data_IF_971773623188
#
_entry.id   IF_971773623188
#
_cell.length_a   1.000
_cell.length_b   1.000
_cell.length_c   1.000
_cell.angle_alpha   90.00
_cell.angle_beta   90.00
_cell.angle_gamma   90.00
#
_symmetry.space_group_name_H-M   'P 1'
#
loop_
_entity.id
_entity.type
_entity.pdbx_description
1 polymer ?
#
# COMPACT_ATOMS: atom_id res chain seq x y z
N UNK A 1 17.70 -1.52 18.86
CA UNK A 1 16.91 -2.75 19.33
C UNK A 1 17.73 -3.98 19.66
N UNK A 2 17.92 -4.35 21.18
CA UNK A 2 18.82 -5.47 20.68
C UNK A 2 18.19 -6.48 21.17
N UNK A 3 17.93 -7.76 19.83
CA UNK A 3 17.45 -9.04 19.72
C UNK A 3 18.78 -9.65 20.49
N UNK A 4 18.25 -10.54 21.83
CA UNK A 4 18.86 -11.37 22.70
C UNK A 4 18.66 -12.86 22.52
N UNK A 5 19.65 -13.61 21.60
CA UNK A 5 19.66 -14.78 21.07
C UNK A 5 19.15 -16.25 21.25
N UNK A 6 17.89 -16.10 22.14
CA UNK A 6 16.69 -17.06 22.46
C UNK A 6 15.59 -17.26 22.31
N UNK A 7 14.81 -16.07 21.76
CA UNK A 7 13.54 -15.94 21.34
C UNK A 7 13.20 -15.71 20.47
N UNK A 8 12.54 -16.41 19.36
CA UNK A 8 11.92 -15.86 18.19
C UNK A 8 10.85 -15.26 18.06
N UNK A 9 11.01 -13.52 17.85
CA UNK A 9 10.26 -12.41 18.29
C UNK A 9 8.56 -13.19 18.61
N UNK A 10 8.03 -13.20 19.68
CA UNK A 10 6.55 -13.41 19.61
C UNK A 10 5.71 -12.60 18.74
N UNK A 11 4.61 -13.21 18.24
CA UNK A 11 3.86 -12.08 17.21
C UNK A 11 3.10 -11.18 17.82
N UNK A 12 3.39 -11.18 19.58
CA UNK A 12 2.86 -9.97 20.42
C UNK A 12 4.67 -8.75 20.15
N UNK A 13 5.41 -8.95 19.73
CA UNK A 13 6.52 -8.48 20.08
C UNK A 13 6.47 -7.24 19.17
N UNK A 14 6.17 -5.28 19.62
CA UNK A 14 5.98 -4.15 19.12
C UNK A 14 6.46 -4.14 18.14
N UNK A 15 7.89 -5.01 17.84
CA UNK A 15 8.14 -4.79 15.95
C UNK A 15 7.55 -5.31 14.83
N UNK A 16 6.04 -6.00 15.55
CA UNK A 16 4.65 -6.38 14.56
C UNK A 16 4.18 -5.75 14.48
N UNK A 17 3.75 -4.69 15.21
CA UNK A 17 2.97 -3.93 15.37
C UNK A 17 2.23 -2.54 14.01
N UNK A 18 3.54 -2.80 13.43
CA UNK A 18 3.10 -2.03 11.86
C UNK A 18 2.70 -3.06 10.82
N UNK A 19 2.85 -3.89 11.05
CA UNK A 19 2.51 -5.31 10.18
C UNK A 19 1.00 -5.58 11.02
N UNK A 20 0.60 -5.48 11.92
CA UNK A 20 -1.01 -5.80 12.57
C UNK A 20 -1.65 -4.72 11.85
N UNK A 21 -1.28 -3.65 11.96
CA UNK A 21 -1.88 -2.60 11.54
C UNK A 21 -2.47 -2.32 9.80
N UNK A 22 -1.19 -2.64 9.28
CA UNK A 22 -1.60 -2.83 7.48
C UNK A 22 -2.16 -4.45 7.77
N UNK A 23 -2.63 -5.49 8.13
CA UNK A 23 -3.42 -6.36 8.08
C UNK A 23 -5.00 -5.93 8.31
N UNK A 24 -4.94 -5.29 9.61
CA UNK A 24 -6.33 -5.02 10.11
C UNK A 24 -6.89 -4.01 8.85
N UNK A 25 -6.20 -2.90 8.60
CA UNK A 25 -6.95 -2.32 6.94
C UNK A 25 -6.94 -3.23 6.18
N UNK A 26 -6.05 -3.83 5.48
CA UNK A 26 -6.33 -4.95 4.20
C UNK A 26 -7.63 -5.86 4.50
N UNK A 27 -7.91 -6.22 5.55
CA UNK A 27 -9.13 -7.11 6.14
C UNK A 27 -10.30 -6.06 6.40
N UNK A 28 -10.20 -4.82 6.94
CA UNK A 28 -11.42 -3.41 6.90
C UNK A 28 -11.93 -3.11 5.73
N UNK A 29 -10.60 -3.34 4.58
CA UNK A 29 -10.72 -2.92 2.92
C UNK A 29 -11.60 -4.23 2.61
N UNK A 30 -11.06 -4.96 2.47
CA UNK A 30 -11.92 -6.23 1.30
C UNK A 30 -13.57 -6.70 2.71
N UNK A 31 -13.29 -6.44 3.38
CA UNK A 31 -14.93 -6.11 4.30
C UNK A 31 -15.92 -5.39 3.32
N UNK A 32 -15.31 -4.24 3.63
CA UNK A 32 -16.39 -2.83 3.34
C UNK A 32 -16.75 -2.74 1.63
N UNK A 33 -15.17 -3.06 0.95
CA UNK A 33 -15.61 -3.50 -0.57
C UNK A 33 -17.07 -4.08 -0.77
N UNK A 34 -16.81 -5.75 -0.13
CA UNK A 34 -17.65 -6.57 -0.26
C UNK A 34 -19.15 -6.49 0.37
N UNK A 35 -19.43 -5.90 1.97
CA UNK A 35 -20.58 -5.01 2.25
C UNK A 35 -21.18 -4.10 1.20
N UNK A 36 -20.09 -3.38 0.63
CA UNK A 36 -20.93 -2.07 -0.55
C UNK A 36 -21.49 -2.57 -1.61
N UNK A 37 -20.68 -3.75 -2.77
CA UNK A 37 -21.25 -4.50 -3.06
C UNK A 37 -22.68 -5.43 -3.09
N UNK A 38 -22.54 -6.49 -1.67
CA UNK A 38 -23.77 -7.32 -1.70
C UNK A 38 -24.63 -6.00 -0.73
N UNK A 39 -25.17 -4.79 -0.19
CA UNK A 39 -25.85 -4.28 0.34
C UNK A 39 -25.98 -3.14 -0.73
N UNK A 40 -25.75 -3.12 -2.42
CA UNK A 40 -25.73 -2.00 -3.31
C UNK A 40 -27.16 -1.72 -3.50
N UNK A 41 -28.18 -2.70 -3.69
CA UNK A 41 -29.46 -3.25 -4.00
C UNK A 41 -30.69 -3.16 -3.17
N UNK A 42 -29.80 -3.07 -1.51
CA UNK A 42 -31.12 -2.55 -0.62
C UNK A 42 -31.88 -1.46 -0.61
N UNK A 43 -31.34 -0.49 -0.51
CA UNK A 43 -31.87 0.52 -0.46
C UNK A 43 -30.89 1.96 -1.24
N UNK A 44 -30.91 3.01 -1.74
CA UNK A 44 -30.37 4.06 -1.99
C UNK A 44 -29.50 4.42 -0.93
N UNK A 45 -30.08 4.93 0.58
CA UNK A 45 -29.75 5.45 1.75
C UNK A 45 -28.63 4.14 1.85
N UNK A 46 -28.70 2.81 2.50
CA UNK A 46 -27.73 2.16 2.53
C UNK A 46 -26.31 1.62 1.51
N UNK A 47 -26.78 1.66 0.22
CA UNK A 47 -25.77 1.94 -0.87
C UNK A 47 -24.88 3.15 -0.48
N UNK A 48 -25.64 4.28 -0.12
CA UNK A 48 -24.60 5.45 -0.36
C UNK A 48 -23.79 5.20 1.61
N UNK A 49 -24.21 4.77 2.62
CA UNK A 49 -23.25 4.34 3.59
C UNK A 49 -22.79 3.80 3.43
N UNK A 50 -22.34 2.22 2.45
CA UNK A 50 -21.02 1.19 2.72
C UNK A 50 -20.42 1.91 1.66
N UNK A 51 -20.53 2.65 0.68
CA UNK A 51 -19.64 2.88 -0.34
C UNK A 51 -18.64 4.19 0.58
N UNK A 52 -19.69 5.21 1.19
CA UNK A 52 -18.61 5.97 2.26
C UNK A 52 -18.00 5.09 3.17
N UNK A 53 -18.16 3.80 3.89
CA UNK A 53 -17.51 3.07 4.35
C UNK A 53 -16.56 2.21 3.82
N UNK A 54 -16.83 2.27 2.49
CA UNK A 54 -15.36 1.47 1.68
C UNK A 54 -14.72 2.64 1.45
N UNK A 55 -14.91 4.00 1.00
CA UNK A 55 -13.76 4.95 0.73
C UNK A 55 -12.79 4.92 2.05
N UNK A 56 -13.38 5.22 2.96
CA UNK A 56 -13.16 5.71 4.61
C UNK A 56 -11.98 4.00 4.76
N UNK A 57 -11.94 3.13 4.19
CA UNK A 57 -11.57 1.87 4.54
C UNK A 57 -10.20 1.78 3.89
N UNK A 58 -10.59 2.23 2.18
CA UNK A 58 -9.11 2.67 1.36
C UNK A 58 -8.32 3.19 2.25
N UNK A 59 -8.78 4.20 2.39
CA UNK A 59 -8.18 5.65 3.26
C UNK A 59 -7.33 4.68 4.48
N UNK A 60 -7.83 4.03 5.33
CA UNK A 60 -7.38 3.05 6.75
C UNK A 60 -6.06 2.83 6.03
N UNK A 61 -6.28 1.97 5.39
CA UNK A 61 -5.10 0.81 4.11
C UNK A 61 -4.43 1.53 3.87
N UNK A 62 -4.53 2.76 3.29
CA UNK A 62 -3.02 3.24 2.73
C UNK A 62 -2.62 4.27 4.54
N UNK A 63 -3.04 4.40 5.41
CA UNK A 63 -2.26 4.78 6.42
C UNK A 63 -1.68 3.85 7.27
N UNK A 64 -2.35 2.26 7.22
CA UNK A 64 -1.73 1.39 7.59
C UNK A 64 -0.18 1.02 6.81
N UNK A 65 -0.47 0.65 5.84
CA UNK A 65 0.44 0.41 4.51
C UNK A 65 1.56 1.90 4.62
N UNK A 66 1.33 2.69 4.54
CA UNK A 66 2.42 4.20 4.97
C UNK A 66 3.43 3.83 6.10
N UNK A 67 2.29 3.51 7.38
CA UNK A 67 3.20 3.12 8.48
C UNK A 67 4.07 1.55 8.47
N UNK A 68 4.08 0.84 7.77
CA UNK A 68 4.49 -0.21 7.66
C UNK A 68 5.77 0.14 6.36
N UNK A 69 5.24 0.73 6.02
CA UNK A 69 6.80 1.00 4.67
C UNK A 69 7.59 2.09 5.95
N UNK A 70 7.15 2.95 6.35
CA UNK A 70 7.82 3.97 7.45
C UNK A 70 9.13 3.08 7.94
N UNK A 71 8.40 1.85 9.07
CA UNK A 71 9.20 1.19 9.66
C UNK A 71 9.81 -0.15 9.01
N UNK A 72 9.04 -0.76 8.04
CA UNK A 72 10.23 -2.05 7.34
C UNK A 72 10.99 -1.35 6.42
N UNK A 73 10.74 -0.09 5.51
CA UNK A 73 11.46 0.38 4.37
C UNK A 73 11.70 1.87 4.59
N UNK A 74 12.40 1.75 5.96
CA UNK A 74 13.15 3.24 6.39
C UNK A 74 14.34 3.74 5.05
N UNK A 75 14.48 4.96 5.06
CA UNK A 75 16.15 5.18 4.52
C UNK A 75 17.18 5.46 5.05
N UNK A 76 17.02 5.08 6.42
CA UNK A 76 17.95 5.21 7.10
C UNK A 76 19.07 3.66 6.70
N UNK A 77 17.76 2.41 6.44
CA UNK A 77 18.83 1.29 6.51
C UNK A 77 19.50 1.58 5.08
N UNK A 78 19.67 2.23 3.66
CA UNK A 78 20.19 2.20 2.88
C UNK A 78 21.50 2.74 2.99
N UNK A 79 21.97 3.37 4.12
CA UNK A 79 23.14 3.94 4.13
C UNK A 79 24.18 3.86 5.52
N UNK A 80 24.79 2.89 6.09
CA UNK A 80 25.69 2.11 6.95
C UNK A 80 26.82 2.80 6.54
N UNK A 81 27.09 3.75 6.01
CA UNK A 81 28.73 3.86 5.90
C UNK A 81 29.02 5.92 5.40
N UNK A 82 28.24 6.48 5.55
CA UNK A 82 28.55 7.93 4.99
C UNK A 82 28.19 8.66 6.00
N UNK A 83 29.13 9.24 6.66
CA UNK A 83 28.46 9.92 7.98
C UNK A 83 28.66 11.14 7.53
N UNK A 84 27.62 12.21 6.71
CA UNK A 84 27.60 13.65 7.27
C UNK A 84 26.42 13.46 8.46
N UNK A 85 26.94 14.06 9.23
CA UNK A 85 25.97 14.33 10.74
C UNK A 85 25.15 15.11 10.50
N UNK A 86 24.54 15.40 9.80
CA UNK A 86 23.03 16.32 9.76
C UNK A 86 21.64 15.36 8.87
N UNK A 87 20.66 14.61 9.57
CA UNK A 87 20.28 14.24 8.95
C UNK A 87 19.22 14.89 7.99
N UNK A 88 18.73 16.08 8.50
CA UNK A 88 17.83 17.45 7.72
C UNK A 88 18.62 17.32 6.01
N UNK A 89 19.95 17.42 5.88
CA UNK A 89 20.66 17.59 4.19
C UNK A 89 19.96 16.33 3.49
N UNK A 90 19.92 15.27 4.02
CA UNK A 90 19.60 13.88 3.66
C UNK A 90 17.65 13.91 3.05
N UNK A 91 17.31 14.95 3.83
CA UNK A 91 15.79 14.71 3.58
C UNK A 91 15.28 13.98 4.87
N UNK A 92 15.96 12.75 5.65
CA UNK A 92 15.57 11.91 6.37
C UNK A 92 14.77 12.45 7.71
N UNK A 93 15.24 13.40 8.37
CA UNK A 93 14.43 14.51 9.24
C UNK A 93 13.39 14.77 8.65
N UNK A 94 12.78 15.14 7.39
CA UNK A 94 11.62 15.66 7.47
C UNK A 94 10.84 14.33 7.12
N UNK A 95 11.33 13.34 6.27
CA UNK A 95 11.02 11.99 6.49
C UNK A 95 10.68 11.39 7.63
N UNK A 96 11.29 11.18 8.56
CA UNK A 96 10.82 11.37 10.10
C UNK A 96 9.96 11.72 10.57
N UNK A 97 9.70 13.29 10.25
CA UNK A 97 8.81 14.21 10.74
C UNK A 97 7.46 14.53 9.97
N UNK A 98 7.26 14.35 8.73
CA UNK A 98 6.44 14.85 7.63
C UNK A 98 5.87 13.58 7.17
N UNK A 99 5.96 12.24 7.02
CA UNK A 99 5.47 11.23 6.47
C UNK A 99 4.42 10.41 6.90
N UNK A 100 4.43 10.15 7.86
CA UNK A 100 3.11 9.44 8.83
C UNK A 100 1.98 10.82 8.34
N UNK A 101 2.34 12.15 8.73
CA UNK A 101 1.35 13.12 9.14
C UNK A 101 0.69 13.30 7.24
N UNK A 102 1.75 13.72 6.63
CA UNK A 102 1.45 13.53 5.16
C UNK A 102 0.46 12.34 4.57
N UNK A 103 0.90 11.52 5.07
CA UNK A 103 0.16 10.17 4.83
C UNK A 103 -1.22 10.20 5.30
N UNK A 104 -1.32 10.83 6.35
CA UNK A 104 -2.67 10.45 7.09
C UNK A 104 -3.62 11.51 6.58
N UNK A 105 -2.99 13.50 5.84
CA UNK A 105 -3.66 14.36 5.42
C UNK A 105 -4.14 14.10 4.03
N UNK A 106 -3.13 13.36 3.67
CA UNK A 106 -4.02 12.80 1.83
C UNK A 106 -4.75 11.87 2.18
N UNK A 107 -4.90 10.63 3.14
CA UNK A 107 -6.09 9.53 3.39
C UNK A 107 -6.76 10.63 3.62
N UNK A 108 -7.11 11.67 4.50
CA UNK A 108 -8.23 12.78 4.94
C UNK A 108 -8.48 13.13 3.38
N UNK A 109 -8.23 13.71 2.90
CA UNK A 109 -8.51 14.74 1.39
C UNK A 109 -9.24 13.64 0.15
N UNK A 110 -8.39 12.40 0.31
CA UNK A 110 -8.79 11.32 -0.71
C UNK A 110 -10.66 10.75 -0.50
N UNK A 111 -11.01 10.86 1.41
CA UNK A 111 -11.87 10.58 1.69
C UNK A 111 -12.78 11.64 1.22
N UNK A 112 -12.53 12.73 1.81
CA UNK A 112 -13.50 13.85 1.62
C UNK A 112 -13.61 13.80 0.26
N UNK A 113 -12.65 14.15 -0.98
CA UNK A 113 -12.75 14.11 -2.29
C UNK A 113 -13.92 12.63 -2.75
N UNK A 114 -13.64 11.55 -2.31
CA UNK A 114 -14.37 10.71 -2.39
C UNK A 114 -15.72 10.67 -2.08
N UNK A 115 -15.93 11.25 -1.02
CA UNK A 115 -17.48 11.53 -0.40
C UNK A 115 -18.18 12.86 -1.50
N UNK A 116 -17.64 13.57 -1.91
CA UNK A 116 -18.23 14.68 -2.38
C UNK A 116 -18.14 14.63 -3.78
N UNK A 117 -17.27 13.73 -4.66
CA UNK A 117 -17.60 13.40 -5.96
C UNK A 117 -19.30 12.73 -6.00
N UNK A 118 -19.51 12.22 -5.15
CA UNK A 118 -21.14 11.09 -5.32
C UNK A 118 -21.84 12.13 -4.85
N UNK A 119 -21.75 13.40 -3.91
CA UNK A 119 -22.81 14.59 -4.03
C UNK A 119 -22.97 15.48 -4.76
N UNK A 120 -21.62 15.79 -5.25
CA UNK A 120 -21.55 17.36 -5.37
C UNK A 120 -20.83 17.30 -7.43
N UNK A 121 -20.18 16.33 -7.59
CA UNK A 121 -18.96 16.91 -8.08
C UNK A 121 -19.15 15.82 -9.44
N UNK A 122 -20.45 15.33 -10.39
CA UNK A 122 -20.47 13.92 -11.11
C UNK A 122 -19.19 14.20 -12.30
N UNK A 123 -19.27 15.79 -12.77
CA UNK A 123 -18.21 15.99 -13.93
C UNK A 123 -17.01 15.79 -13.73
N UNK A 124 -16.45 15.65 -12.73
CA UNK A 124 -14.98 15.37 -12.39
C UNK A 124 -14.89 13.94 -11.68
N UNK A 125 -15.64 13.38 -11.55
CA UNK A 125 -15.99 11.96 -11.31
C UNK A 125 -14.34 10.95 -11.32
N UNK A 126 -14.15 10.97 -12.84
CA UNK A 126 -13.18 10.48 -13.42
C UNK A 126 -11.88 10.60 -12.89
N UNK A 127 -11.20 12.00 -12.97
CA UNK A 127 -10.38 12.66 -12.61
C UNK A 127 -9.96 12.82 -11.06
N UNK A 128 -10.93 13.32 -10.08
CA UNK A 128 -10.89 12.68 -8.70
C UNK A 128 -10.69 11.11 -8.61
N UNK A 129 -11.57 10.01 -9.21
CA UNK A 129 -11.11 8.74 -8.76
C UNK A 129 -10.17 8.46 -9.45
N UNK A 130 -9.27 9.10 -10.29
CA UNK A 130 -7.85 8.84 -10.87
C UNK A 130 -6.58 9.40 -10.16
N UNK A 131 -6.90 10.81 -9.32
CA UNK A 131 -6.13 11.22 -8.45
C UNK A 131 -6.13 10.87 -6.92
N UNK A 132 -6.90 9.91 -6.55
CA UNK A 132 -7.71 9.32 -5.54
C UNK A 132 -6.89 7.67 -5.64
N UNK A 133 -6.85 7.34 -6.62
CA UNK A 133 -5.74 6.34 -6.91
C UNK A 133 -3.95 6.78 -6.42
N UNK A 134 -3.58 7.77 -7.35
CA UNK A 134 -2.47 8.04 -7.59
C UNK A 134 -1.51 9.08 -6.62
N UNK A 135 -2.56 9.66 -5.88
CA UNK A 135 -2.37 10.42 -4.89
C UNK A 135 -1.57 9.78 -3.85
N UNK A 136 -2.43 8.54 -2.98
CA UNK A 136 -2.04 7.74 -1.93
C UNK A 136 -0.77 6.88 -2.11
N UNK A 137 -0.74 6.04 -3.55
CA UNK A 137 0.19 5.90 -3.89
C UNK A 137 1.32 5.93 -3.95
N UNK A 138 1.41 7.40 -4.62
CA UNK A 138 2.64 8.04 -4.68
C UNK A 138 2.89 8.28 -3.31
N UNK A 139 2.34 8.85 -2.22
CA UNK A 139 2.59 9.30 -1.11
C UNK A 139 3.35 7.86 -0.07
N UNK A 140 2.62 6.94 -0.01
CA UNK A 140 3.02 5.43 0.77
C UNK A 140 3.89 4.96 0.29
N UNK A 141 4.54 4.94 -1.60
CA UNK A 141 5.61 4.74 -1.79
C UNK A 141 6.81 5.80 -2.16
N UNK A 142 6.60 6.66 -1.62
CA UNK A 142 8.23 7.59 -1.30
C UNK A 142 9.19 6.84 -0.61
N UNK A 143 8.85 6.23 0.19
CA UNK A 143 10.51 5.58 0.85
C UNK A 143 11.19 4.84 -0.20
N UNK A 144 10.64 4.03 -0.39
CA UNK A 144 11.07 2.81 -1.92
C UNK A 144 11.67 4.27 -2.96
N UNK A 145 10.82 5.30 -2.95
CA UNK A 145 11.00 6.09 -4.31
C UNK A 145 12.70 6.78 -4.11
N UNK A 146 12.67 6.96 -2.89
CA UNK A 146 13.69 7.60 -1.94
C UNK A 146 15.20 6.42 -2.16
N UNK A 147 14.60 5.12 -1.84
CA UNK A 147 15.31 4.19 -1.56
C UNK A 147 16.27 3.73 -3.22
N UNK A 148 15.35 4.05 -4.11
CA UNK A 148 15.84 3.81 -5.66
C UNK A 148 16.59 4.66 -6.05
N UNK A 149 16.62 5.91 -5.43
CA UNK A 149 17.06 7.01 -5.87
C UNK A 149 18.75 6.87 -4.74
N UNK A 150 18.82 6.61 -3.84
CA UNK A 150 20.38 5.98 -2.84
C UNK A 150 21.09 5.48 -3.39
N UNK A 151 20.23 4.09 -3.93
CA UNK A 151 20.85 3.04 -4.79
C UNK A 151 20.26 1.98 -5.31
N UNK A 152 20.61 0.92 -5.67
CA UNK A 152 19.70 -0.27 -5.93
C UNK A 152 19.11 -1.26 -4.70
N UNK A 153 18.17 -1.00 -5.13
CA UNK A 153 16.64 -1.67 -4.23
C UNK A 153 17.51 -3.19 -3.95
N UNK A 154 17.48 -3.42 -2.54
CA UNK A 154 17.61 -5.28 -2.02
C UNK A 154 16.62 -6.10 -3.34
N UNK A 155 17.78 -7.02 -3.93
CA UNK A 155 17.15 -7.72 -4.96
C UNK A 155 15.71 -8.97 -4.91
N UNK A 156 16.22 -8.86 -3.71
CA UNK A 156 14.18 -9.35 -3.14
C UNK A 156 13.43 -8.54 -3.03
N UNK A 157 13.43 -7.19 -3.10
CA UNK A 157 12.68 -6.19 -2.76
C UNK A 157 11.80 -5.68 -4.08
N UNK A 158 12.67 -5.17 -4.65
CA UNK A 158 12.33 -4.47 -6.28
C UNK A 158 11.37 -5.63 -7.04
N UNK A 159 11.80 -6.85 -7.32
CA UNK A 159 10.84 -7.19 -8.16
C UNK A 159 9.49 -7.45 -7.34
N UNK A 160 9.13 -7.71 -6.06
CA UNK A 160 7.62 -7.20 -5.71
C UNK A 160 6.89 -5.39 -5.66
N UNK A 161 7.72 -5.09 -5.65
CA UNK A 161 7.50 -3.77 -5.75
C UNK A 161 7.09 -3.26 -7.66
N UNK A 162 7.90 -3.78 -8.18
CA UNK A 162 7.44 -3.53 -9.50
C UNK A 162 5.95 -4.04 -9.91
N UNK A 163 5.75 -5.60 -9.33
CA UNK A 163 4.78 -6.36 -10.16
C UNK A 163 3.32 -5.39 -8.86
N UNK A 164 3.55 -5.20 -7.88
CA UNK A 164 2.84 -4.36 -7.02
C UNK A 164 2.19 -2.87 -8.07
N UNK A 165 3.50 -2.07 -8.59
CA UNK A 165 3.02 -0.93 -9.03
C UNK A 165 2.50 -1.76 -10.89
N UNK A 166 2.77 -2.82 -11.26
CA UNK A 166 1.58 -3.19 -11.92
C UNK A 166 0.49 -3.16 -12.10
N UNK A 167 0.33 -4.32 -10.94
CA UNK A 167 -1.20 -4.59 -10.55
C UNK A 167 -2.07 -3.50 -9.63
N UNK A 168 -1.28 -2.10 -9.64
CA UNK A 168 -1.98 -1.20 -9.60
C UNK A 168 -2.50 -0.41 -10.62
N UNK A 169 -1.22 -0.23 -11.13
CA UNK A 169 -1.52 -0.06 -12.90
C UNK A 169 -3.16 -0.40 -13.73
N UNK A 170 -2.58 -1.64 -13.73
CA UNK A 170 -3.60 -2.86 -14.82
C UNK A 170 -5.16 -2.14 -13.84
N UNK A 171 -5.31 -2.32 -12.28
CA UNK A 171 -6.53 -2.30 -11.51
C UNK A 171 -6.78 -0.95 -12.37
N UNK A 172 -6.11 0.26 -12.48
CA UNK A 172 -7.05 1.63 -12.54
C UNK A 172 -7.12 1.24 -13.96
N UNK A 173 -6.53 0.99 -15.52
CA UNK A 173 -7.16 1.32 -16.72
C UNK A 173 -8.06 0.04 -16.65
N UNK A 174 -8.28 -1.13 -15.87
CA UNK A 174 -9.80 -2.06 -15.91
C UNK A 174 -11.16 -0.90 -15.09
N UNK A 175 -10.27 -0.32 -14.48
CA UNK A 175 -11.61 0.55 -13.75
C UNK A 175 -11.98 1.92 -14.12
N UNK A 176 -11.28 2.45 -14.92
CA UNK A 176 -11.29 3.49 -16.12
C UNK A 176 -11.73 3.59 -17.27
N UNK A 177 -10.99 1.97 -18.02
CA UNK A 177 -11.32 2.19 -19.80
C UNK A 177 -13.04 1.30 -19.37
N UNK A 178 -13.24 0.57 -18.69
CA UNK A 178 -14.39 -0.51 -18.90
C UNK A 178 -14.58 -1.54 -19.47
N UNK A 179 -13.33 -2.09 -20.12
CA UNK A 179 -12.52 -3.22 -21.11
C UNK A 179 -12.77 -4.57 -19.97
N UNK A 180 -13.82 -5.68 -20.60
CA UNK A 180 -14.17 -5.66 -22.03
C UNK A 180 -15.80 -5.59 -21.75
N UNK A 181 -16.40 -4.74 -20.89
CA UNK A 181 -17.32 -4.79 -21.49
C UNK A 181 -18.22 -3.45 -22.28
N UNK A 182 -17.09 -2.64 -22.66
CA UNK A 182 -16.93 -1.38 -23.37
C UNK A 182 -17.36 -1.94 -25.09
N UNK A 183 -16.39 -3.09 -24.78
CA UNK A 183 -16.45 -3.78 -26.49
C UNK A 183 -17.30 -4.72 -26.91
N UNK A 184 -18.28 -5.11 -26.05
CA UNK A 184 -19.12 -6.25 -26.09
C UNK A 184 -20.51 -5.76 -24.99
N UNK A 185 -20.82 -4.94 -25.10
CA UNK A 185 -22.40 -4.84 -24.21
C UNK A 185 -23.43 -6.14 -24.05
N UNK A 186 -23.59 -6.60 -22.93
CA UNK A 186 -24.62 -7.63 -22.32
C UNK A 186 -23.58 -9.11 -22.38
N UNK A 187 -22.44 -9.39 -23.19
CA UNK A 187 -22.15 -10.39 -22.88
C UNK A 187 -21.05 -10.59 -21.41
N UNK A 188 -20.57 -9.46 -20.69
CA UNK A 188 -19.76 -9.02 -19.40
C UNK A 188 -20.42 -9.03 -18.55
N UNK A 189 -22.06 -9.36 -18.61
CA UNK A 189 -22.76 -9.02 -17.09
C UNK A 189 -22.77 -9.43 -16.17
N UNK A 190 -22.33 -10.72 -16.60
CA UNK A 190 -22.12 -11.60 -14.84
C UNK A 190 -20.67 -11.81 -14.67
N UNK A 191 -20.07 -12.12 -15.22
CA UNK A 191 -18.44 -12.85 -15.14
C UNK A 191 -17.61 -11.68 -16.13
N UNK A 192 -16.76 -11.43 -15.99
CA UNK A 192 -15.34 -11.03 -16.80
C UNK A 192 -15.91 -9.16 -16.83
N UNK A 193 -16.66 -8.50 -16.10
CA UNK A 193 -16.53 -7.29 -16.44
C UNK A 193 -15.10 -6.82 -15.71
N UNK A 194 -15.18 -5.52 -15.90
CA UNK A 194 -14.16 -4.63 -15.85
C UNK A 194 -13.69 -4.30 -14.15
N UNK A 195 -14.54 -4.49 -13.56
CA UNK A 195 -14.92 -4.35 -12.16
C UNK A 195 -14.73 -5.26 -11.19
N UNK A 196 -14.49 -6.56 -11.76
CA UNK A 196 -14.21 -8.13 -11.31
C UNK A 196 -12.65 -7.79 -11.37
N UNK A 197 -12.45 -7.52 -12.50
CA UNK A 197 -10.45 -7.54 -13.36
C UNK A 197 -9.97 -6.35 -12.20
N UNK A 198 -10.50 -5.67 -11.32
CA UNK A 198 -10.32 -4.13 -10.85
C UNK A 198 -9.86 -4.82 -9.95
N UNK A 199 -11.31 -5.47 -8.79
CA UNK A 199 -10.91 -5.77 -7.40
C UNK A 199 -9.79 -7.50 -7.60
N UNK A 200 -9.63 -8.30 -8.60
CA UNK A 200 -8.65 -9.17 -8.83
C UNK A 200 -7.20 -8.46 -9.01
N UNK A 201 -6.98 -7.43 -9.53
CA UNK A 201 -5.87 -6.96 -9.64
C UNK A 201 -5.42 -6.21 -8.15
N UNK A 202 -6.33 -5.57 -7.83
CA UNK A 202 -6.00 -4.86 -6.20
C UNK A 202 -5.66 -5.60 -5.46
N UNK A 203 -6.22 -7.12 -5.29
CA UNK A 203 -5.84 -7.98 -4.20
C UNK A 203 -4.36 -8.77 -4.44
N UNK A 204 -4.33 -8.85 -5.90
CA UNK A 204 -2.43 -9.06 -6.30
C UNK A 204 -1.72 -8.35 -5.97
N UNK A 205 -2.20 -6.63 -6.18
CA UNK A 205 -1.26 -5.90 -5.55
C UNK A 205 -0.86 -5.82 -4.38
N UNK A 206 -1.93 -5.77 -3.28
CA UNK A 206 -1.79 -5.93 -1.91
C UNK A 206 -1.32 -6.75 -1.31
N UNK A 207 -1.42 -8.36 -2.30
CA UNK A 207 -0.63 -9.39 -2.30
C UNK A 207 0.94 -9.03 -1.78
N UNK A 208 1.36 -8.78 -3.49
CA UNK A 208 2.64 -8.52 -3.61
C UNK A 208 3.14 -7.59 -2.60
N UNK A 209 2.68 -6.82 -2.07
CA UNK A 209 3.03 -5.19 -0.93
C UNK A 209 3.37 -6.05 0.44
N UNK A 210 2.09 -6.98 0.33
CA UNK A 210 2.40 -8.31 1.64
C UNK A 210 3.97 -8.95 2.06
N UNK A 211 4.45 -9.62 0.55
CA UNK A 211 4.98 -10.48 0.40
C UNK A 211 6.46 -9.41 0.57
N UNK A 212 6.50 -8.17 -0.01
CA UNK A 212 7.38 -6.89 0.48
C UNK A 212 8.09 -7.00 1.60
N UNK A 213 6.72 -6.52 2.35
CA UNK A 213 7.02 -6.37 3.79
C UNK A 213 7.44 -7.87 4.23
N UNK A 214 6.74 -8.80 4.44
CA UNK A 214 7.70 -9.67 4.71
C UNK A 214 9.01 -10.57 4.64
N UNK A 215 9.58 -9.95 3.19
CA UNK A 215 10.89 -9.88 2.92
C UNK A 215 12.07 -9.07 3.55
N UNK A 216 11.34 -7.87 3.69
CA UNK A 216 12.04 -6.64 4.18
C UNK A 216 12.19 -7.57 6.10
N UNK A 217 11.16 -7.64 6.68
CA UNK A 217 11.35 -8.06 7.81
C UNK A 217 12.53 -9.23 8.08
N UNK A 218 12.54 -10.12 7.07
CA UNK A 218 13.01 -11.10 7.51
C UNK A 218 14.90 -10.65 7.28
N UNK A 219 15.01 -9.89 6.30
CA UNK A 219 16.03 -9.37 5.84
C UNK A 219 16.82 -8.40 7.33
N UNK A 220 15.66 -7.43 7.51
CA UNK A 220 16.26 -7.31 9.01
C UNK A 220 16.12 -7.83 10.88
N UNK A 221 15.72 -9.31 10.38
CA UNK A 221 15.60 -10.05 11.51
C UNK A 221 17.13 -10.53 11.12
N UNK A 222 17.69 -10.72 10.25
CA UNK A 222 18.92 -11.65 9.51
C UNK A 222 20.10 -10.62 10.31
N UNK A 223 20.14 -9.39 9.50
CA UNK A 223 21.07 -8.28 10.11
C UNK A 223 21.46 -7.87 11.37
N UNK A 224 20.18 -7.64 11.68
CA UNK A 224 20.40 -7.87 13.28
C UNK A 224 20.70 -8.89 14.25
N UNK A 225 20.62 -10.43 13.42
CA UNK A 225 20.73 -11.08 14.52
C UNK A 225 22.75 -11.07 13.88
N UNK A 226 23.67 -11.46 15.11
CA UNK A 226 24.95 -10.94 15.37
C UNK A 226 25.72 -12.56 15.09
N UNK A 227 24.42 -13.41 14.47
CA UNK A 227 25.25 -14.96 14.00
C UNK A 227 24.84 -15.29 12.58
N UNK A 228 24.37 -13.81 11.52
CA UNK A 228 24.02 -14.46 10.39
C UNK A 228 25.79 -14.53 9.80
N UNK A 229 26.40 -15.60 9.30
CA UNK A 229 26.98 -15.47 8.60
C UNK A 229 26.14 -15.50 6.89
N UNK A 230 26.88 -14.37 6.55
CA UNK A 230 26.44 -14.04 5.15
C UNK A 230 26.67 -15.29 4.11
N UNK A 231 25.28 -16.01 3.57
CA UNK A 231 25.68 -16.61 2.36
C UNK A 231 26.37 -16.37 1.32
N UNK A 232 27.79 -16.66 1.85
CA UNK A 232 29.04 -16.88 0.89
C UNK A 232 28.37 -17.72 -0.58
N UNK A 233 28.91 -16.86 -1.31
CA UNK A 233 28.50 -16.79 -2.77
C UNK A 233 28.32 -18.29 -3.38
N UNK A 234 27.17 -18.42 -3.57
CA UNK A 234 26.49 -19.57 -4.77
C UNK A 234 26.29 -18.78 -5.92
N UNK A 235 27.37 -18.48 -6.87
CA UNK A 235 27.30 -18.17 -7.98
C UNK A 235 28.46 -18.39 -8.46
N UNK A 236 28.42 -20.23 -9.08
CA UNK A 236 28.95 -20.92 -9.87
C UNK A 236 27.62 -21.50 -10.72
#
# INVERSE_FOLDING_TARGET
LFFTRDSTPSFSDPFFYPLWNYVIGVFGLLLASSMAHLFNSMSLLVREICFFVDYGTISAYTVGSSLAYFYYIHPQTAAPGNASSDPWLRGVGFFDTLYIPSACLVAVICTLACCSTRRRWQKYRYLIRTFVFLLPFTVASAPIFYRLYAGPLNGTLAPFFYRHCFWLLASAVFNVSKIPERFSPGKFDIWGHSHQWFHCCTFMSILDELRMFKGEIRWLSAVTDPAAELPLAAAT
#
